data_IF_742550895000
#
_entry.id   IF_742550895000
#
_cell.length_a   1.000
_cell.length_b   1.000
_cell.length_c   1.000
_cell.angle_alpha   90.00
_cell.angle_beta   90.00
_cell.angle_gamma   90.00
#
_symmetry.space_group_name_H-M   'P 1'
#
loop_
_entity.id
_entity.type
_entity.pdbx_description
1 polymer ?
#
# COMPACT_ATOMS: atom_id res chain seq x y z
N UNK A 1 3.25 -2.72 39.01
CA UNK A 1 2.84 -1.27 38.85
C UNK A 1 3.62 -0.39 39.63
N UNK A 2 4.32 -0.83 40.43
CA UNK A 2 5.59 -0.61 41.34
C UNK A 2 6.88 0.25 41.11
N UNK A 3 7.37 -0.36 40.15
CA UNK A 3 8.45 -0.03 39.88
C UNK A 3 9.20 1.01 39.20
N UNK A 4 8.03 2.11 38.45
CA UNK A 4 8.59 2.86 37.20
C UNK A 4 8.38 4.17 37.60
N UNK A 5 8.60 4.84 38.94
CA UNK A 5 7.98 5.97 39.14
C UNK A 5 8.59 7.52 38.27
N UNK A 6 7.03 8.17 38.03
CA UNK A 6 6.96 9.29 36.87
C UNK A 6 7.11 8.88 35.50
N UNK A 7 8.35 8.33 35.40
CA UNK A 7 8.44 7.55 33.56
C UNK A 7 7.65 7.27 32.99
N UNK A 8 6.72 6.60 33.41
CA UNK A 8 5.41 6.06 33.14
C UNK A 8 4.56 7.02 32.45
N UNK A 9 4.32 8.12 32.54
CA UNK A 9 3.24 9.16 31.56
C UNK A 9 4.29 10.14 31.35
N UNK A 10 5.88 10.37 31.01
CA UNK A 10 6.40 10.72 29.88
C UNK A 10 7.62 10.47 28.99
N UNK A 11 7.27 8.63 28.96
CA UNK A 11 8.27 8.53 27.93
C UNK A 11 7.38 7.98 26.87
N UNK A 12 7.98 8.19 25.65
CA UNK A 12 8.01 8.43 23.92
C UNK A 12 6.84 6.76 24.24
N UNK A 13 6.63 6.14 25.10
CA UNK A 13 5.49 4.79 24.81
C UNK A 13 4.42 5.51 25.81
N UNK A 14 4.36 6.67 26.39
CA UNK A 14 3.64 7.48 27.25
C UNK A 14 2.05 6.94 26.77
N UNK A 15 1.52 7.39 25.35
CA UNK A 15 0.83 7.18 24.68
C UNK A 15 -0.16 5.95 24.68
N UNK A 16 0.52 5.07 24.63
CA UNK A 16 -0.05 3.55 24.94
C UNK A 16 -0.25 3.05 26.21
N UNK A 17 0.48 3.25 27.30
CA UNK A 17 0.30 3.20 28.32
C UNK A 17 -0.48 3.93 29.35
N UNK A 18 -0.90 5.14 28.84
CA UNK A 18 -2.28 5.88 29.35
C UNK A 18 -3.00 5.03 28.41
N UNK A 19 -3.71 4.88 27.06
CA UNK A 19 -4.53 3.79 26.71
C UNK A 19 -4.65 2.57 27.70
N UNK A 20 -3.62 1.66 28.15
CA UNK A 20 -3.85 0.55 29.03
C UNK A 20 -4.45 0.67 30.18
N UNK A 21 -3.66 2.02 31.03
CA UNK A 21 -4.38 2.24 31.89
C UNK A 21 -6.49 2.71 32.15
N UNK A 22 -6.51 2.97 31.12
CA UNK A 22 -8.21 3.45 30.36
C UNK A 22 -8.90 1.97 30.29
N UNK A 23 -8.03 1.76 29.50
CA UNK A 23 -8.78 -0.14 29.35
C UNK A 23 -8.79 -0.97 30.60
N UNK A 24 -7.98 -0.86 31.38
CA UNK A 24 -8.04 -2.27 32.91
C UNK A 24 -9.41 -0.78 33.69
N UNK A 25 -8.93 0.06 33.34
CA UNK A 25 -10.17 1.05 34.29
C UNK A 25 -11.74 0.84 33.78
N UNK A 26 -12.04 0.46 32.26
CA UNK A 26 -12.97 0.44 32.13
C UNK A 26 -13.41 -1.29 32.21
N UNK A 27 -12.58 -2.15 32.05
CA UNK A 27 -12.62 -3.17 32.47
C UNK A 27 -12.99 -3.45 34.12
N UNK A 28 -12.58 -2.76 34.96
CA UNK A 28 -12.59 -2.53 36.38
C UNK A 28 -14.11 -2.41 36.60
N UNK A 29 -15.05 -0.91 35.82
CA UNK A 29 -15.90 -0.80 35.78
C UNK A 29 -17.05 -1.25 35.52
N UNK A 30 -16.18 -2.10 34.52
CA UNK A 30 -17.73 -3.11 33.71
C UNK A 30 -18.40 -4.15 35.01
N UNK A 31 -16.66 -4.81 35.57
CA UNK A 31 -17.05 -5.81 36.49
C UNK A 31 -17.52 -5.37 37.71
N UNK A 32 -17.06 -4.57 38.72
CA UNK A 32 -18.05 -3.58 39.50
C UNK A 32 -19.61 -3.52 38.85
N UNK A 33 -20.25 -2.81 37.67
CA UNK A 33 -21.65 -2.64 37.57
C UNK A 33 -22.13 -4.05 37.53
N UNK A 34 -21.56 -5.15 36.67
CA UNK A 34 -21.97 -6.40 36.60
C UNK A 34 -22.69 -6.76 38.12
N UNK A 35 -21.86 -6.91 38.89
CA UNK A 35 -21.66 -7.19 40.15
C UNK A 35 -23.09 -6.58 41.25
N UNK A 36 -23.42 -5.44 40.60
CA UNK A 36 -24.64 -4.38 41.41
C UNK A 36 -25.91 -4.56 40.58
N UNK A 37 -25.99 -5.04 39.41
CA UNK A 37 -27.01 -5.34 38.31
C UNK A 37 -28.18 -4.43 38.31
N UNK A 38 -27.61 -3.47 37.15
CA UNK A 38 -28.20 -1.81 37.09
C UNK A 38 -28.85 -1.75 35.36
N UNK A 39 -29.12 -0.71 35.15
CA UNK A 39 -30.62 -0.82 34.24
C UNK A 39 -30.11 -0.24 32.72
N UNK A 40 -30.55 -0.42 31.70
CA UNK A 40 -30.28 -0.19 30.22
C UNK A 40 -29.16 1.01 29.75
N UNK A 41 -28.84 2.08 30.87
CA UNK A 41 -27.37 2.81 30.53
C UNK A 41 -26.46 1.80 30.38
N UNK A 42 -26.21 0.62 30.96
CA UNK A 42 -25.21 -0.41 31.63
C UNK A 42 -25.14 -1.25 29.75
N UNK A 43 -26.12 -1.39 29.16
CA UNK A 43 -25.98 -1.89 27.87
C UNK A 43 -24.88 -1.40 27.01
N UNK A 44 -25.28 0.24 26.84
CA UNK A 44 -24.69 1.12 26.34
C UNK A 44 -23.09 0.28 26.62
N UNK A 45 -22.40 0.54 28.06
CA UNK A 45 -21.45 0.68 28.30
C UNK A 45 -20.75 -1.13 28.04
N UNK A 46 -21.38 -1.71 28.39
CA UNK A 46 -21.13 -3.51 27.76
C UNK A 46 -20.88 -3.37 26.62
N UNK A 47 -21.66 -2.99 25.58
CA UNK A 47 -21.07 -2.44 23.98
C UNK A 47 -19.92 -1.56 23.69
N UNK A 48 -19.34 -0.81 24.48
CA UNK A 48 -18.19 0.01 24.71
C UNK A 48 -17.15 -1.48 25.26
N UNK A 49 -17.22 -1.87 26.43
CA UNK A 49 -16.15 -2.79 26.26
C UNK A 49 -16.07 -4.16 25.85
N UNK A 50 -17.13 -4.06 24.83
CA UNK A 50 -16.60 -5.51 23.85
C UNK A 50 -15.83 -4.36 23.03
N UNK A 51 -15.95 -3.29 22.04
CA UNK A 51 -15.05 -2.68 21.15
C UNK A 51 -13.77 -2.33 21.95
N UNK A 52 -13.71 -2.16 23.06
CA UNK A 52 -12.58 -1.41 23.82
C UNK A 52 -11.86 -3.23 24.17
N UNK A 53 -12.43 -4.06 24.48
CA UNK A 53 -11.74 -5.88 24.21
C UNK A 53 -11.03 -6.05 22.75
N UNK A 54 -11.89 -5.27 21.96
CA UNK A 54 -11.48 -6.02 20.26
C UNK A 54 -10.07 -4.68 20.04
N UNK A 55 -10.10 -4.00 20.64
CA UNK A 55 -9.07 -2.56 20.79
C UNK A 55 -7.75 -3.52 21.48
N UNK A 56 -7.97 -4.65 22.27
CA UNK A 56 -6.49 -5.19 22.85
C UNK A 56 -5.85 -5.98 21.66
N UNK A 57 -6.85 -6.25 20.43
CA UNK A 57 -5.99 -6.97 19.43
C UNK A 57 -5.30 -5.72 18.91
N UNK A 58 -5.58 -4.45 18.63
CA UNK A 58 -4.24 -3.54 18.56
C UNK A 58 -3.50 -3.64 19.13
N UNK A 59 -3.44 -4.39 20.21
CA UNK A 59 -1.56 -4.69 20.78
C UNK A 59 -1.33 -5.75 20.11
N UNK A 60 -1.52 -6.63 19.73
CA UNK A 60 -0.97 -7.93 18.29
C UNK A 60 -0.56 -6.76 17.46
N UNK A 61 -1.33 -6.06 16.81
CA UNK A 61 -0.60 -5.14 16.09
C UNK A 61 0.70 -4.23 16.39
N UNK A 62 0.62 -3.99 17.92
CA UNK A 62 1.82 -2.76 18.25
C UNK A 62 2.62 -3.97 18.47
N UNK A 63 2.67 -5.35 18.05
CA UNK A 63 4.04 -6.22 18.72
C UNK A 63 4.24 -6.54 17.04
N UNK A 64 3.32 -5.94 16.03
CA UNK A 64 3.51 -6.44 14.82
C UNK A 64 4.54 -4.84 14.56
N UNK A 65 3.96 -3.87 15.00
CA UNK A 65 4.71 -2.54 14.98
C UNK A 65 6.11 -2.80 15.34
N UNK A 66 6.40 -3.86 16.36
CA UNK A 66 8.17 -3.98 16.89
C UNK A 66 8.35 -4.96 15.30
N UNK A 67 7.48 -5.55 14.39
CA UNK A 67 8.60 -5.06 12.87
C UNK A 67 9.05 -4.25 12.41
N UNK A 68 9.56 -3.80 12.96
CA UNK A 68 11.16 -2.65 12.17
C UNK A 68 11.67 -3.02 11.08
N UNK A 69 11.43 -4.80 11.28
CA UNK A 69 11.76 -5.53 10.05
C UNK A 69 11.12 -5.43 9.03
N UNK A 70 9.48 -5.57 8.80
CA UNK A 70 8.28 -5.27 7.81
C UNK A 70 8.96 -3.61 7.48
N UNK A 71 8.90 -3.08 8.17
CA UNK A 71 9.03 -1.27 7.73
C UNK A 71 10.56 -1.19 7.10
N UNK A 72 11.80 -2.12 7.72
CA UNK A 72 12.30 -1.50 7.24
C UNK A 72 12.65 -2.34 5.73
N UNK A 73 12.06 -3.77 5.74
CA UNK A 73 12.07 -4.17 4.16
C UNK A 73 11.14 -3.42 3.22
N UNK A 74 10.15 -2.72 3.50
CA UNK A 74 9.23 -1.53 2.96
C UNK A 74 10.12 -0.20 2.51
N UNK A 75 10.88 0.00 3.67
CA UNK A 75 12.01 0.87 2.94
C UNK A 75 12.94 1.14 2.45
N UNK A 76 13.24 -0.24 2.17
CA UNK A 76 14.29 -1.09 1.13
C UNK A 76 13.96 -0.89 -0.23
N UNK A 77 12.39 -1.39 -0.13
CA UNK A 77 11.57 -1.02 -1.50
C UNK A 77 12.19 0.00 -1.87
N UNK A 78 11.34 1.21 -0.67
CA UNK A 78 11.14 2.24 -1.24
C UNK A 78 12.16 2.93 -1.87
N UNK A 79 13.41 2.80 -1.31
CA UNK A 79 15.37 2.85 -1.50
C UNK A 79 15.10 2.02 -3.17
N UNK A 80 14.58 1.15 -3.50
CA UNK A 80 14.69 0.71 -5.32
C UNK A 80 13.64 0.84 -5.83
N UNK A 81 12.73 1.79 -5.64
CA UNK A 81 11.60 2.05 -6.52
C UNK A 81 11.69 3.78 -6.98
N UNK A 82 13.08 4.20 -6.61
CA UNK A 82 13.55 4.91 -7.47
C UNK A 82 14.53 4.64 -8.61
N UNK A 83 15.37 4.27 -8.29
CA UNK A 83 16.29 2.82 -9.34
C UNK A 83 15.43 2.30 -10.51
N UNK A 84 14.34 1.81 -9.84
CA UNK A 84 13.74 1.18 -10.72
C UNK A 84 12.83 1.91 -12.03
N UNK A 85 12.37 2.95 -11.41
CA UNK A 85 11.34 4.46 -11.81
C UNK A 85 12.78 4.40 -13.10
N UNK A 86 14.07 4.99 -12.88
CA UNK A 86 14.70 5.30 -13.82
C UNK A 86 14.80 4.13 -14.82
N UNK A 87 15.01 2.52 -14.23
CA UNK A 87 15.15 1.60 -15.59
C UNK A 87 14.36 1.22 -15.94
N UNK A 88 13.06 1.78 -15.53
CA UNK A 88 11.57 1.24 -16.71
C UNK A 88 11.64 3.03 -17.42
N UNK A 89 12.00 4.22 -17.08
CA UNK A 89 12.21 5.55 -17.86
C UNK A 89 13.32 5.17 -19.26
N UNK A 90 14.72 4.51 -18.63
CA UNK A 90 15.64 3.76 -19.55
C UNK A 90 14.91 3.53 -20.43
N UNK A 91 14.47 2.02 -20.48
CA UNK A 91 13.81 1.51 -20.92
C UNK A 91 12.73 2.13 -21.80
N UNK A 92 11.78 2.81 -21.79
CA UNK A 92 10.66 3.26 -22.06
C UNK A 92 11.10 4.20 -23.87
N UNK A 93 12.20 4.90 -22.96
CA UNK A 93 13.46 5.97 -23.94
C UNK A 93 13.51 4.61 -24.47
N UNK A 94 14.43 3.55 -24.70
CA UNK A 94 15.03 2.83 -25.77
C UNK A 94 14.04 2.77 -26.71
N UNK A 95 12.40 1.84 -26.14
CA UNK A 95 11.38 1.64 -27.07
C UNK A 95 10.69 2.77 -27.90
N UNK A 96 10.82 3.14 -27.28
CA UNK A 96 10.37 5.04 -28.20
C UNK A 96 11.20 5.04 -29.18
N UNK A 97 12.52 5.31 -29.28
CA UNK A 97 13.67 5.58 -30.32
C UNK A 97 13.31 4.50 -31.32
N UNK A 98 13.56 3.73 -31.29
CA UNK A 98 13.20 2.33 -32.03
C UNK A 98 11.86 2.40 -32.17
N UNK A 99 10.73 2.35 -31.77
CA UNK A 99 9.42 2.38 -32.58
C UNK A 99 9.22 3.58 -33.14
N UNK A 100 9.83 5.04 -33.16
CA UNK A 100 9.77 5.62 -34.12
C UNK A 100 10.33 5.47 -35.45
N UNK A 101 11.56 4.60 -35.06
CA UNK A 101 12.32 3.65 -36.37
C UNK A 101 11.95 3.15 -37.33
N UNK A 102 11.30 2.17 -36.45
CA UNK A 102 10.00 1.53 -37.18
C UNK A 102 8.87 1.98 -37.86
N UNK A 103 8.35 2.88 -37.25
CA UNK A 103 7.06 3.62 -38.03
C UNK A 103 7.78 4.00 -38.70
N UNK A 104 8.96 4.91 -39.34
CA UNK A 104 9.23 5.69 -40.13
C UNK A 104 9.50 4.92 -41.60
N UNK A 105 10.09 3.77 -41.07
CA UNK A 105 10.40 2.59 -42.22
C UNK A 105 8.97 2.35 -42.67
N UNK A 106 7.89 1.81 -41.74
CA UNK A 106 6.90 0.76 -42.68
C UNK A 106 6.39 2.01 -43.18
N UNK A 107 6.56 3.56 -42.62
CA UNK A 107 6.09 4.76 -43.17
C UNK A 107 6.04 4.59 -45.17
N UNK A 108 7.21 4.34 -44.53
CA UNK A 108 8.19 4.47 -45.99
C UNK A 108 7.88 3.53 -47.18
N UNK A 109 7.36 2.37 -46.75
CA UNK A 109 7.08 1.47 -47.16
C UNK A 109 5.80 0.83 -47.81
N UNK A 110 5.50 1.12 -47.44
CA UNK A 110 3.99 1.44 -47.74
C UNK A 110 3.77 2.53 -48.75
N UNK A 111 4.48 3.95 -48.63
CA UNK A 111 4.13 4.94 -50.03
C UNK A 111 4.85 4.26 -50.94
N UNK A 112 5.72 3.47 -51.12
CA UNK A 112 6.52 3.13 -52.24
C UNK A 112 6.06 1.87 -52.84
N UNK A 113 4.94 1.15 -52.25
CA UNK A 113 3.95 -0.55 -52.62
C UNK A 113 3.13 0.28 -53.16
N UNK A 114 2.21 -0.27 -54.22
CA UNK A 114 1.29 -0.13 -54.63
C UNK A 114 0.33 -1.07 -53.36
N UNK A 115 -0.92 -0.68 -53.25
CA UNK A 115 -1.39 -0.84 -51.82
C UNK A 115 -2.61 -2.09 -52.01
N UNK A 116 -2.28 -3.27 -53.02
CA UNK A 116 -2.72 -4.28 -53.20
C UNK A 116 -2.41 -5.90 -52.28
N UNK A 117 -1.29 -5.35 -51.98
CA UNK A 117 -0.45 -6.89 -50.84
C UNK A 117 -1.12 -6.42 -49.48
N UNK A 118 -1.84 -7.67 -49.63
CA UNK A 118 -2.72 -8.27 -48.02
C UNK A 118 -1.24 -8.05 -46.93
N UNK A 119 -0.25 -7.83 -47.06
CA UNK A 119 0.84 -7.84 -45.95
C UNK A 119 0.79 -6.54 -45.62
N UNK A 120 0.11 -5.09 -46.32
CA UNK A 120 0.12 -3.57 -46.12
C UNK A 120 -0.67 -4.10 -44.64
N UNK A 121 -1.47 -4.56 -44.85
CA UNK A 121 -3.14 -4.44 -44.01
C UNK A 121 -2.26 -4.77 -42.42
N UNK A 122 -1.34 -5.73 -42.17
CA UNK A 122 -0.78 -5.86 -41.05
C UNK A 122 0.02 -5.26 -40.75
N UNK A 123 0.60 -4.73 -41.53
CA UNK A 123 1.52 -3.74 -41.22
C UNK A 123 0.78 -2.51 -40.68
N UNK A 124 0.16 -1.82 -41.30
CA UNK A 124 -0.89 -0.79 -40.58
C UNK A 124 -1.46 -1.35 -39.54
N UNK A 125 -1.83 -2.24 -39.14
CA UNK A 125 -2.74 -3.01 -37.78
C UNK A 125 -1.58 -2.92 -36.52
N UNK A 126 -0.41 -3.56 -36.88
CA UNK A 126 0.61 -3.36 -35.74
C UNK A 126 1.71 -2.11 -35.29
N UNK A 127 1.35 -1.47 -36.90
CA UNK A 127 2.32 -0.09 -36.77
C UNK A 127 1.86 1.20 -37.18
N UNK A 128 0.95 0.91 -37.15
CA UNK A 128 -0.42 2.55 -37.45
C UNK A 128 -0.08 3.23 -36.85
N UNK A 129 -0.12 3.02 -35.67
CA UNK A 129 0.15 3.96 -34.64
C UNK A 129 1.21 4.06 -33.57
N UNK A 130 2.39 5.54 -33.00
CA UNK A 130 3.21 5.32 -32.28
C UNK A 130 3.18 4.17 -31.02
N UNK A 131 1.75 4.48 -30.29
CA UNK A 131 1.44 3.85 -29.26
C UNK A 131 1.43 2.48 -29.03
N UNK A 132 0.78 1.96 -30.24
CA UNK A 132 0.80 0.47 -30.79
C UNK A 132 2.09 0.02 -31.14
N UNK A 133 2.56 0.59 -32.07
CA UNK A 133 4.39 0.19 -32.06
C UNK A 133 4.81 0.36 -30.92
N UNK A 134 4.88 0.69 -30.28
CA UNK A 134 5.56 1.23 -28.65
C UNK A 134 5.31 -0.38 -27.74
N UNK A 135 4.11 -0.24 -28.16
CA UNK A 135 3.53 -1.68 -27.06
C UNK A 135 3.80 -3.09 -28.36
N UNK A 136 3.38 -3.37 -29.63
CA UNK A 136 4.25 -4.42 -30.80
C UNK A 136 5.99 -4.63 -29.97
N UNK A 137 6.84 -3.85 -29.55
CA UNK A 137 8.14 -4.00 -29.50
C UNK A 137 8.12 -4.30 -27.82
N UNK A 138 6.96 -4.12 -27.18
CA UNK A 138 7.24 -4.43 -25.46
C UNK A 138 6.87 -5.69 -25.65
N UNK A 139 5.58 -6.17 -26.08
CA UNK A 139 5.48 -7.84 -26.14
C UNK A 139 6.66 -8.82 -26.81
#
# INVERSE_FOLDING_TARGET
>A
ILSQGGKFWCGPEWNWNLFDTVVVGLSCVEMSLLAVGFSSSYIRVLRLARVVRSLRMIRIVRFLSLFNKLHAISLAFARCRTMLICAVLCLCLVVFVFSIIFNSAVAAYISDTHYDDGRVDDMETFFGSLAMTMLTLFM
#
